data_IF_337669894348
#
_entry.id   IF_337669894348
#
_cell.length_a   1.000
_cell.length_b   1.000
_cell.length_c   1.000
_cell.angle_alpha   90.00
_cell.angle_beta   90.00
_cell.angle_gamma   90.00
#
_symmetry.space_group_name_H-M   'P 1'
#
loop_
_entity.id
_entity.type
_entity.pdbx_description
1 polymer ?
#
# COMPACT_ATOMS: atom_id res chain seq x y z
N UNK A 1 -19.05 -14.23 -17.01
CA UNK A 1 -17.90 -14.23 -16.04
C UNK A 1 -16.67 -13.30 -16.62
N UNK A 2 -16.51 -12.15 -15.26
CA UNK A 2 -15.17 -11.47 -14.97
C UNK A 2 -14.39 -11.15 -16.31
N UNK A 3 -14.46 -9.93 -17.09
CA UNK A 3 -13.31 -9.99 -18.10
C UNK A 3 -11.84 -9.48 -17.14
N UNK A 4 -10.92 -10.02 -17.35
CA UNK A 4 -9.58 -9.55 -17.37
C UNK A 4 -9.51 -9.11 -18.17
N UNK A 5 -8.34 -7.73 -17.90
CA UNK A 5 -7.59 -6.84 -19.00
C UNK A 5 -7.64 -6.01 -18.66
N UNK A 6 -8.68 -4.87 -18.16
CA UNK A 6 -8.65 -3.56 -18.45
C UNK A 6 -8.48 -2.62 -16.72
N UNK A 7 -7.63 -2.33 -16.27
CA UNK A 7 -7.66 -1.22 -15.36
C UNK A 7 -6.21 -0.45 -14.56
N UNK A 8 -5.05 -0.83 -15.49
CA UNK A 8 -4.06 0.20 -14.96
C UNK A 8 -4.23 1.75 -14.86
N UNK A 9 -4.94 2.43 -15.46
CA UNK A 9 -5.26 3.21 -14.87
C UNK A 9 -5.69 3.86 -13.80
N UNK A 10 -7.08 2.82 -13.46
CA UNK A 10 -7.27 2.65 -11.74
C UNK A 10 -6.85 2.01 -10.78
N UNK A 11 -6.03 1.06 -11.10
CA UNK A 11 -4.55 0.60 -10.12
C UNK A 11 -3.56 1.87 -9.86
N UNK A 12 -3.74 2.67 -10.54
CA UNK A 12 -2.22 3.46 -9.73
C UNK A 12 -3.03 4.77 -9.39
N UNK A 13 -4.53 5.16 -9.67
CA UNK A 13 -5.31 6.09 -9.10
C UNK A 13 -5.99 5.73 -7.86
N UNK A 14 -5.87 4.57 -7.41
CA UNK A 14 -6.32 3.94 -6.37
C UNK A 14 -5.02 3.92 -5.52
N UNK A 15 -3.87 3.28 -6.07
CA UNK A 15 -2.69 3.31 -5.44
C UNK A 15 -1.72 5.32 -4.75
N UNK A 16 -2.42 5.91 -5.82
CA UNK A 16 -1.91 7.23 -5.52
C UNK A 16 -2.82 8.13 -4.40
N UNK A 17 -4.27 7.86 -4.39
CA UNK A 17 -5.15 7.72 -3.49
C UNK A 17 -5.04 7.23 -1.97
N UNK A 18 -4.33 6.63 -2.10
CA UNK A 18 -4.08 5.49 -0.90
C UNK A 18 -2.72 6.28 -0.10
N UNK A 19 -1.47 6.51 -0.92
CA UNK A 19 -0.60 7.52 -0.64
C UNK A 19 -1.11 8.84 -0.27
N UNK A 20 -1.76 9.71 -1.02
CA UNK A 20 -2.21 10.50 0.09
C UNK A 20 -2.77 10.34 1.38
N UNK A 21 -3.71 9.58 1.46
CA UNK A 21 -4.59 9.02 2.57
C UNK A 21 -3.40 8.67 4.10
N UNK A 22 -2.88 7.86 3.54
CA UNK A 22 -1.55 7.15 4.12
C UNK A 22 -0.94 8.70 4.93
N UNK A 23 -0.21 9.17 3.93
CA UNK A 23 0.61 11.10 3.73
C UNK A 23 0.02 11.69 4.94
N UNK A 24 -1.33 12.11 4.73
CA UNK A 24 -1.99 12.73 5.62
C UNK A 24 -2.08 11.73 7.26
N UNK A 25 -2.55 10.70 7.17
CA UNK A 25 -2.71 9.78 9.00
C UNK A 25 -1.50 9.98 9.40
N UNK A 26 -0.16 9.88 8.77
CA UNK A 26 1.54 9.64 8.62
C UNK A 26 1.96 11.23 9.45
N UNK A 27 1.34 12.26 9.01
CA UNK A 27 1.44 13.85 8.94
C UNK A 27 2.54 13.71 9.79
N UNK A 28 2.26 13.44 11.67
CA UNK A 28 3.09 13.18 12.81
C UNK A 28 3.92 12.01 12.73
N UNK A 29 4.13 10.91 12.19
CA UNK A 29 4.81 10.31 11.94
C UNK A 29 5.61 10.17 10.53
N UNK A 30 6.55 11.08 10.11
CA UNK A 30 7.25 10.85 8.49
C UNK A 30 8.48 9.45 8.42
N UNK A 31 8.59 9.33 9.95
CA UNK A 31 9.20 7.81 9.84
C UNK A 31 8.48 6.55 9.42
N UNK A 32 7.33 6.79 9.82
CA UNK A 32 6.45 5.09 8.74
C UNK A 32 6.25 5.68 7.94
N UNK A 33 5.79 6.24 7.41
CA UNK A 33 5.46 6.64 6.01
C UNK A 33 6.74 6.53 5.01
N UNK A 34 8.06 6.87 5.43
CA UNK A 34 9.62 6.52 4.49
C UNK A 34 9.79 5.57 4.96
N UNK A 35 9.60 4.41 6.18
CA UNK A 35 9.16 2.95 5.71
C UNK A 35 8.64 2.53 4.75
N UNK A 36 7.22 2.70 4.45
CA UNK A 36 6.39 2.48 3.99
C UNK A 36 6.91 2.49 2.48
N UNK A 37 7.43 3.66 2.04
CA UNK A 37 7.82 3.86 0.78
C UNK A 37 9.57 3.03 0.47
N UNK A 38 9.85 2.56 1.31
CA UNK A 38 11.14 1.34 1.41
C UNK A 38 10.41 0.28 0.98
N UNK A 39 9.35 0.00 1.81
CA UNK A 39 8.74 -1.40 1.59
C UNK A 39 8.54 -1.69 0.19
N UNK A 40 7.62 -0.50 -0.33
CA UNK A 40 6.98 -0.39 -1.57
C UNK A 40 8.12 -0.97 -2.93
N UNK A 41 9.52 -0.09 -2.44
CA UNK A 41 10.21 0.06 -3.82
C UNK A 41 10.81 -1.37 -3.49
N UNK A 42 10.96 -2.08 -2.22
CA UNK A 42 11.60 -3.42 -2.39
C UNK A 42 10.75 -5.02 -3.19
N UNK A 43 9.55 -4.38 -2.50
CA UNK A 43 8.69 -5.09 -3.35
C UNK A 43 8.28 -4.66 -5.34
N UNK A 44 8.77 -3.46 -5.31
CA UNK A 44 9.00 -3.17 -6.81
C UNK A 44 9.78 -3.56 -7.62
N UNK A 45 11.08 -4.08 -6.30
CA UNK A 45 12.41 -4.98 -6.98
C UNK A 45 12.56 -5.83 -6.69
N UNK A 46 11.25 -6.71 -6.32
CA UNK A 46 11.08 -8.11 -6.68
C UNK A 46 11.88 -8.92 -5.72
N UNK A 47 12.22 -8.09 -4.36
CA UNK A 47 13.38 -8.36 -3.19
C UNK A 47 12.46 -9.29 -2.55
N UNK A 48 11.00 -8.82 -1.93
CA UNK A 48 10.02 -9.54 -1.48
C UNK A 48 8.94 -9.90 -2.02
N UNK A 49 8.04 -10.93 -1.36
CA UNK A 49 7.01 -11.47 -1.63
C UNK A 49 5.64 -10.65 -1.61
N UNK A 50 4.52 -10.43 -2.08
CA UNK A 50 3.22 -10.16 -1.80
C UNK A 50 2.96 -10.34 -0.51
N UNK A 51 3.01 -11.71 0.14
CA UNK A 51 2.69 -12.10 1.60
C UNK A 51 3.95 -11.36 2.34
N UNK A 52 4.90 -10.89 2.50
CA UNK A 52 5.40 -10.33 3.02
C UNK A 52 5.80 -8.62 2.91
N UNK A 53 5.43 -8.13 1.41
CA UNK A 53 4.63 -6.63 1.65
C UNK A 53 3.52 -6.79 2.65
N UNK A 54 3.11 -7.63 2.58
CA UNK A 54 1.30 -7.52 3.22
C UNK A 54 1.62 -7.85 5.04
N UNK A 55 2.40 -8.36 5.26
CA UNK A 55 2.77 -8.73 6.64
C UNK A 55 3.74 -7.53 7.21
N UNK A 56 4.59 -6.71 6.68
CA UNK A 56 5.39 -5.96 6.45
C UNK A 56 4.47 -4.60 6.76
N UNK A 57 3.81 -4.41 5.73
CA UNK A 57 2.26 -3.29 5.88
C UNK A 57 1.74 -3.21 7.14
N UNK A 58 1.04 -4.57 7.69
CA UNK A 58 0.00 -4.83 8.70
C UNK A 58 1.42 -4.85 9.77
N UNK A 59 2.71 -5.17 10.09
CA UNK A 59 3.59 -4.67 11.93
C UNK A 59 3.69 -3.22 11.03
N UNK A 60 3.75 -2.12 10.41
CA UNK A 60 4.02 -1.00 10.04
C UNK A 60 2.94 0.29 10.38
N UNK A 61 1.77 -0.27 10.22
CA UNK A 61 0.83 0.32 10.38
C UNK A 61 -0.08 -0.10 11.49
N UNK A 62 0.05 -1.10 12.37
CA UNK A 62 -0.45 -1.60 13.73
C UNK A 62 -1.35 -0.20 14.73
N UNK A 63 -0.60 0.69 14.68
CA UNK A 63 -1.30 1.97 14.98
C UNK A 63 -2.47 2.58 14.11
N UNK A 64 -2.84 2.11 13.16
CA UNK A 64 -3.18 2.87 11.94
C UNK A 64 -4.31 2.02 11.12
N UNK A 65 -5.27 1.40 11.74
CA UNK A 65 -6.26 0.28 11.26
C UNK A 65 -6.81 0.31 9.98
N UNK A 66 -7.12 2.00 9.99
CA UNK A 66 -7.38 2.30 9.00
C UNK A 66 -6.74 1.97 7.43
N UNK A 67 -5.61 2.33 7.53
CA UNK A 67 -4.41 1.97 6.57
C UNK A 67 -4.17 0.71 6.28
N UNK A 68 -4.56 -0.12 7.32
CA UNK A 68 -3.95 -1.67 7.09
C UNK A 68 -5.68 -2.01 5.78
N UNK A 69 -6.91 -1.81 6.52
CA UNK A 69 -8.05 -1.91 5.85
C UNK A 69 -7.86 -1.60 4.41
N UNK A 70 -7.61 -0.05 4.35
CA UNK A 70 -7.53 0.56 3.16
C UNK A 70 -6.84 -0.31 2.06
N UNK A 71 -5.62 -0.61 2.74
CA UNK A 71 -4.21 -1.23 1.72
C UNK A 71 -4.77 -2.82 1.19
N UNK A 72 -6.23 -2.96 1.76
CA UNK A 72 -6.46 -4.64 1.15
C UNK A 72 -7.51 -4.38 -0.32
N UNK A 73 -8.47 -3.02 -0.10
CA UNK A 73 -8.75 -2.51 -1.26
C UNK A 73 -7.97 -1.84 -2.36
N UNK A 74 -7.39 -1.50 -2.49
CA UNK A 74 -6.63 -1.04 -2.94
C UNK A 74 -5.02 -1.54 -3.45
N UNK A 75 -5.44 -2.98 -3.54
CA UNK A 75 -4.53 -4.13 -4.21
C UNK A 75 -5.36 -4.44 -5.02
N UNK A 76 -5.15 -4.58 -7.02
CA UNK A 76 -6.00 -4.92 -7.68
C UNK A 76 -5.32 -6.64 -7.20
N UNK A 77 -6.96 -7.32 -7.22
CA UNK A 77 -6.91 -8.84 -7.21
C UNK A 77 -6.57 -9.34 -8.82
#
# INVERSE_FOLDING_TARGET
MSSKTQNSATDIENALTFLNVAKAELQDQPEIYDKFIKLMKTFHQNQISAEEVTQSVRDLFTGYPSLIEGFGQFLPN
#
